data_IF_836880601069
#
_entry.id   IF_836880601069
#
_cell.length_a   1.000
_cell.length_b   1.000
_cell.length_c   1.000
_cell.angle_alpha   90.00
_cell.angle_beta   90.00
_cell.angle_gamma   90.00
#
_symmetry.space_group_name_H-M   'P 1'
#
loop_
_entity.id
_entity.type
_entity.pdbx_description
1 polymer ?
#
# COMPACT_ATOMS: atom_id res chain seq x y z
N UNK A 1 29.86 18.39 -2.80
CA UNK A 1 29.45 18.05 -3.72
C UNK A 1 28.60 17.64 -4.46
N UNK A 2 27.58 17.97 -4.94
CA UNK A 2 26.77 18.03 -5.81
C UNK A 2 26.64 17.18 -6.79
N UNK A 3 26.74 15.48 -7.04
CA UNK A 3 26.94 15.21 -7.88
C UNK A 3 26.18 15.33 -9.19
N UNK A 4 26.82 15.49 -10.32
CA UNK A 4 26.27 15.67 -11.99
C UNK A 4 25.07 14.50 -12.36
N UNK A 5 23.57 15.11 -12.20
CA UNK A 5 22.25 14.85 -12.43
C UNK A 5 22.56 13.84 -13.15
N UNK A 6 23.17 13.92 -14.29
CA UNK A 6 22.93 12.94 -15.30
C UNK A 6 23.57 11.37 -14.88
N UNK A 7 24.80 11.31 -13.80
CA UNK A 7 25.20 10.24 -13.18
C UNK A 7 24.34 9.84 -12.25
N UNK A 8 23.52 10.69 -11.56
CA UNK A 8 22.60 10.55 -10.47
C UNK A 8 21.52 9.59 -11.58
N UNK A 9 21.25 9.54 -13.11
CA UNK A 9 20.01 9.18 -13.34
C UNK A 9 20.71 7.73 -14.03
N UNK A 10 21.89 7.71 -14.40
CA UNK A 10 22.65 6.64 -14.57
C UNK A 10 22.69 5.09 -13.65
N UNK A 11 22.87 5.81 -12.49
CA UNK A 11 23.10 4.49 -11.27
C UNK A 11 22.04 4.63 -11.18
N UNK A 12 20.71 5.10 -10.93
CA UNK A 12 19.59 4.66 -10.76
C UNK A 12 18.74 3.56 -11.83
N UNK A 13 19.06 3.72 -13.11
CA UNK A 13 18.80 3.29 -14.29
C UNK A 13 19.18 1.75 -14.28
N UNK A 14 20.69 2.00 -13.92
CA UNK A 14 21.60 0.75 -13.19
C UNK A 14 21.02 0.08 -12.57
N UNK A 15 20.67 0.85 -10.85
CA UNK A 15 19.95 0.13 -10.45
C UNK A 15 18.54 -0.63 -10.40
N UNK A 16 17.76 0.02 -11.13
CA UNK A 16 16.42 -0.78 -11.49
C UNK A 16 16.51 -1.79 -12.25
N UNK A 17 17.62 -1.68 -13.04
CA UNK A 17 18.13 -3.17 -14.37
C UNK A 17 18.85 -4.20 -13.13
N UNK A 18 18.38 -4.00 -12.33
CA UNK A 18 18.81 -5.15 -11.16
C UNK A 18 17.15 -5.70 -10.94
N UNK A 19 17.50 -7.41 -10.87
CA UNK A 19 15.68 -7.37 -11.26
C UNK A 19 14.99 -7.61 -9.72
N UNK A 20 15.80 -7.73 -8.73
CA UNK A 20 14.99 -7.68 -7.37
C UNK A 20 14.50 -6.44 -7.09
N UNK A 21 15.17 -4.90 -7.46
CA UNK A 21 14.69 -3.62 -7.89
C UNK A 21 13.79 -3.82 -8.98
N UNK A 22 13.83 -4.17 -9.87
CA UNK A 22 12.84 -3.86 -10.98
C UNK A 22 11.45 -4.45 -10.32
N UNK A 23 11.37 -6.12 -9.25
CA UNK A 23 10.14 -6.45 -9.37
C UNK A 23 9.43 -5.42 -8.12
N UNK A 24 10.76 -5.19 -7.07
CA UNK A 24 10.37 -4.26 -5.54
C UNK A 24 9.14 -3.02 -6.38
N UNK A 25 9.82 -2.09 -7.50
CA UNK A 25 8.87 -1.23 -8.23
C UNK A 25 7.61 -1.78 -8.50
N UNK A 26 7.79 -3.21 -9.48
CA UNK A 26 6.10 -3.46 -9.79
C UNK A 26 5.51 -3.91 -8.55
N UNK A 27 6.01 -4.53 -7.78
CA UNK A 27 5.07 -5.02 -6.29
C UNK A 27 4.62 -3.40 -5.73
N UNK A 28 5.53 -2.76 -5.40
CA UNK A 28 4.83 -1.73 -5.01
C UNK A 28 3.98 -0.62 -5.87
N UNK A 29 4.02 -0.82 -7.08
CA UNK A 29 3.18 -0.32 -7.95
C UNK A 29 1.52 -0.72 -7.93
N UNK A 30 1.65 -2.49 -7.38
CA UNK A 30 0.27 -2.48 -7.53
C UNK A 30 -0.11 -3.09 -6.10
N UNK A 31 0.74 -2.57 -5.07
CA UNK A 31 0.26 -2.48 -4.09
C UNK A 31 -0.76 -1.31 -3.32
N UNK A 32 -0.40 -0.26 -3.58
CA UNK A 32 -0.71 0.92 -3.27
C UNK A 32 -1.96 1.20 -3.54
N UNK A 33 -2.56 0.53 -4.88
CA UNK A 33 -3.85 0.97 -5.77
C UNK A 33 -5.02 0.73 -4.75
N UNK A 34 -5.45 -0.14 -4.34
CA UNK A 34 -6.24 -0.39 -3.66
C UNK A 34 -6.08 0.74 -2.36
N UNK A 35 -5.75 1.35 -2.29
CA UNK A 35 -5.53 2.28 -0.94
C UNK A 35 -6.26 4.03 -1.79
N UNK A 36 -6.22 3.56 -2.76
CA UNK A 36 -6.49 5.19 -3.80
C UNK A 36 -7.44 4.99 -4.53
N UNK A 37 -8.09 3.84 -4.58
CA UNK A 37 -9.59 3.11 -4.52
C UNK A 37 -10.12 3.00 -3.17
N UNK A 38 -9.78 2.88 -2.17
CA UNK A 38 -10.60 2.87 -1.24
C UNK A 38 -10.60 4.50 -0.47
N UNK A 39 -9.59 5.24 -0.95
CA UNK A 39 -9.54 7.02 -0.54
C UNK A 39 -10.86 7.86 -1.25
N UNK A 40 -10.70 7.20 -2.43
CA UNK A 40 -11.69 7.90 -3.43
C UNK A 40 -13.30 7.67 -3.31
N UNK A 41 -13.02 5.89 -2.85
CA UNK A 41 -14.63 5.90 -3.08
C UNK A 41 -15.16 5.72 -1.49
N UNK A 42 -14.52 5.80 -0.75
CA UNK A 42 -15.11 5.78 0.89
C UNK A 42 -16.06 7.06 1.68
N UNK A 43 -15.10 8.11 1.27
CA UNK A 43 -15.77 9.50 1.98
C UNK A 43 -17.02 9.47 0.86
N UNK A 44 -17.36 9.47 -0.48
CA UNK A 44 -18.77 9.28 -1.47
C UNK A 44 -19.42 8.46 -0.67
N UNK A 45 -19.47 6.91 -0.73
CA UNK A 45 -19.41 6.06 -0.27
C UNK A 45 -20.44 6.48 1.41
N UNK A 46 -19.93 6.93 2.26
CA UNK A 46 -20.27 7.03 3.49
C UNK A 46 -21.79 8.12 3.42
N UNK A 47 -21.49 9.17 3.03
CA UNK A 47 -21.89 10.42 3.05
C UNK A 47 -23.08 10.14 1.99
N UNK A 48 -22.88 9.93 0.82
CA UNK A 48 -23.90 9.53 -0.04
C UNK A 48 -25.08 8.94 -0.40
N UNK A 49 -24.25 7.22 0.10
CA UNK A 49 -24.81 6.07 0.08
C UNK A 49 -25.52 5.88 1.37
N UNK A 50 -24.60 6.04 2.36
CA UNK A 50 -24.92 5.32 3.65
C UNK A 50 -25.67 5.98 4.95
N UNK A 51 -25.47 8.03 4.31
CA UNK A 51 -26.42 8.84 4.88
C UNK A 51 -25.16 9.46 5.70
N UNK A 52 -24.43 9.25 6.15
CA UNK A 52 -23.20 9.97 6.98
C UNK A 52 -23.20 11.57 7.13
N UNK A 53 -23.22 11.70 7.72
CA UNK A 53 -23.30 13.38 7.70
C UNK A 53 -21.58 13.69 7.52
N UNK A 54 -21.29 15.11 6.76
CA UNK A 54 -19.67 14.79 6.34
C UNK A 54 -18.84 15.22 7.36
N UNK A 55 -19.14 16.01 8.55
CA UNK A 55 -18.54 16.24 9.71
C UNK A 55 -17.84 15.00 10.74
N UNK A 56 -19.25 14.46 10.38
CA UNK A 56 -19.30 12.80 11.88
C UNK A 56 -18.27 11.75 11.13
N UNK A 57 -18.64 11.96 9.31
CA UNK A 57 -17.27 10.77 8.87
C UNK A 57 -15.66 11.61 9.16
N UNK A 58 -15.55 12.82 9.08
CA UNK A 58 -14.36 13.21 9.00
C UNK A 58 -13.19 13.01 10.71
N UNK A 59 -14.64 13.48 11.53
CA UNK A 59 -14.41 13.07 12.77
C UNK A 59 -13.95 12.07 13.28
N UNK A 60 -14.98 11.07 12.71
CA UNK A 60 -14.40 9.57 13.03
C UNK A 60 -12.87 9.11 12.11
N UNK A 61 -13.05 9.43 11.16
CA UNK A 61 -11.84 8.75 10.34
C UNK A 61 -10.88 9.76 11.06
N UNK A 62 -10.59 11.09 11.08
CA UNK A 62 -9.14 11.61 11.44
C UNK A 62 -9.13 12.08 13.10
N UNK A 63 -9.75 11.06 13.63
CA UNK A 63 -10.11 11.07 15.26
C UNK A 63 -9.41 9.49 15.38
N UNK A 64 -10.73 8.58 15.81
CA UNK A 64 -10.23 7.10 15.88
C UNK A 64 -9.32 6.91 15.15
N UNK A 65 -9.90 6.60 13.63
CA UNK A 65 -9.12 6.01 12.80
C UNK A 65 -7.31 6.62 12.71
N UNK A 66 -7.31 7.91 12.43
CA UNK A 66 -6.00 8.10 12.69
C UNK A 66 -5.16 8.02 13.67
N UNK A 67 -5.93 7.65 14.81
CA UNK A 67 -5.10 6.49 16.13
C UNK A 67 -4.48 5.98 16.27
N UNK A 68 -6.07 4.66 15.49
CA UNK A 68 -5.06 3.36 15.34
C UNK A 68 -4.53 3.07 14.30
N UNK A 69 -4.35 4.24 12.70
CA UNK A 69 -3.27 4.29 11.83
C UNK A 69 -1.83 4.57 13.10
N UNK A 70 -1.72 5.80 13.81
CA UNK A 70 -0.51 5.92 14.09
C UNK A 70 -0.17 4.78 15.01
N UNK A 71 -1.15 4.27 15.90
CA UNK A 71 -0.46 2.77 16.57
C UNK A 71 0.14 1.85 15.93
N UNK A 72 -1.17 1.63 14.16
CA UNK A 72 -0.57 0.95 13.40
C UNK A 72 1.17 0.54 12.90
N UNK A 73 1.57 1.81 12.51
CA UNK A 73 2.77 2.52 12.18
C UNK A 73 3.93 1.91 13.05
N UNK A 74 3.41 2.32 14.30
CA UNK A 74 4.64 2.07 15.44
C UNK A 74 4.67 0.67 15.66
N UNK A 75 3.56 0.00 15.49
CA UNK A 75 3.01 -1.51 15.31
C UNK A 75 3.75 -2.51 14.22
N UNK A 76 3.79 -1.72 13.34
CA UNK A 76 4.43 -2.23 11.66
C UNK A 76 5.95 -2.07 11.78
N UNK A 77 6.52 -0.60 12.42
CA UNK A 77 8.16 -0.98 12.63
C UNK A 77 8.35 -1.62 13.29
N UNK A 78 8.12 -1.90 14.60
CA UNK A 78 8.15 -3.15 15.31
C UNK A 78 8.13 -4.21 14.79
N UNK A 79 7.19 -4.71 14.72
CA UNK A 79 6.70 -5.96 13.85
C UNK A 79 7.72 -6.75 12.69
N UNK A 80 8.26 -5.49 11.74
CA UNK A 80 8.98 -5.88 10.69
C UNK A 80 10.22 -6.34 11.08
N UNK A 81 10.84 -5.64 12.23
CA UNK A 81 12.22 -5.89 12.93
C UNK A 81 12.43 -6.87 13.15
N UNK A 82 11.21 -7.40 14.02
CA UNK A 82 11.30 -8.64 14.85
C UNK A 82 11.12 -9.98 14.21
N UNK A 83 10.00 -9.86 13.12
CA UNK A 83 9.33 -10.81 12.48
C UNK A 83 9.91 -10.51 11.14
N UNK A 84 10.43 -10.10 10.36
CA UNK A 84 10.58 -9.28 8.80
C UNK A 84 9.91 -8.66 8.42
N UNK A 85 10.42 -7.74 7.62
CA UNK A 85 9.86 -6.85 6.46
C UNK A 85 8.58 -7.24 5.80
N UNK A 86 9.16 -8.27 4.85
CA UNK A 86 8.56 -9.07 4.36
C UNK A 86 7.41 -9.77 4.71
N UNK A 87 7.24 -10.38 5.91
CA UNK A 87 6.19 -11.04 6.43
C UNK A 87 5.64 -9.76 6.75
N UNK A 88 5.88 -8.79 7.52
CA UNK A 88 4.74 -8.34 8.13
C UNK A 88 4.02 -6.97 7.08
N UNK A 89 4.85 -6.79 5.55
CA UNK A 89 4.08 -6.14 4.68
C UNK A 89 2.90 -6.60 4.25
N UNK A 90 2.99 -8.54 4.28
CA UNK A 90 2.07 -9.26 4.04
C UNK A 90 0.67 -9.15 5.24
N UNK A 91 1.18 -9.28 6.35
CA UNK A 91 0.13 -9.36 7.32
C UNK A 91 -0.44 -7.35 6.65
N UNK A 92 0.27 -6.80 6.73
CA UNK A 92 -0.37 -5.49 6.83
C UNK A 92 -1.52 -5.57 5.46
N UNK A 93 -0.71 -5.57 4.23
CA UNK A 93 -1.93 -5.07 3.17
C UNK A 93 -2.51 -6.40 2.72
N UNK A 94 -2.22 -7.57 3.19
CA UNK A 94 -3.14 -9.01 3.05
C UNK A 94 -3.77 -8.52 4.14
N UNK A 95 -4.07 -8.32 5.28
CA UNK A 95 -5.06 -8.08 6.02
C UNK A 95 -6.42 -6.87 5.58
N UNK A 96 -5.69 -5.64 5.00
CA UNK A 96 -6.43 -4.72 4.74
C UNK A 96 -7.23 -5.46 3.32
N UNK A 97 -6.45 -5.77 2.53
CA UNK A 97 -7.31 -6.53 1.19
C UNK A 97 -8.47 -7.46 1.73
N UNK A 98 -8.31 -8.05 2.66
CA UNK A 98 -9.35 -8.63 2.78
C UNK A 98 -10.78 -8.22 4.11
N UNK A 99 -10.17 -7.50 4.49
CA UNK A 99 -10.76 -6.58 5.19
C UNK A 99 -12.05 -5.56 4.32
N UNK A 100 -11.00 -5.22 3.56
CA UNK A 100 -12.01 -4.41 2.09
C UNK A 100 -12.81 -5.61 1.24
N UNK A 101 -12.43 -6.69 1.03
CA UNK A 101 -13.23 -7.94 0.26
C UNK A 101 -14.50 -8.04 1.29
N UNK A 102 -14.51 -8.36 2.69
CA UNK A 102 -15.33 -8.27 3.45
C UNK A 102 -16.15 -7.18 3.72
N UNK A 103 -15.81 -5.96 3.68
CA UNK A 103 -16.65 -4.86 3.55
C UNK A 103 -17.28 -4.64 2.58
N UNK A 104 -16.88 -5.27 1.13
CA UNK A 104 -17.12 -5.39 -0.29
C UNK A 104 -18.62 -6.49 -0.29
N UNK A 105 -18.44 -7.67 0.55
CA UNK A 105 -19.13 -8.66 0.29
C UNK A 105 -20.48 -8.22 1.68
N UNK A 106 -20.17 -7.38 2.74
CA UNK A 106 -21.27 -6.81 3.23
C UNK A 106 -22.47 -5.79 2.65
N UNK A 107 -21.33 -5.00 1.80
CA UNK A 107 -22.33 -3.69 0.94
C UNK A 107 -23.26 -4.31 -0.17
N UNK A 108 -22.69 -5.72 -0.43
CA UNK A 108 -23.60 -6.55 -1.51
C UNK A 108 -25.14 -7.53 -0.73
N UNK A 109 -24.56 -7.87 0.50
CA UNK A 109 -25.36 -8.76 1.09
C UNK A 109 -26.23 -7.98 2.33
N UNK A 110 -25.97 -6.96 2.48
CA UNK A 110 -27.36 -6.38 3.60
C UNK A 110 -28.32 -5.07 2.61
N UNK A 111 -29.69 -4.62 2.66
CA UNK A 111 -29.91 -3.84 1.87
C UNK A 111 -29.65 -2.56 2.48
N UNK A 112 -29.41 -2.55 4.08
CA UNK A 112 -28.51 -1.32 4.48
C UNK A 112 -27.16 -1.93 5.27
N UNK A 113 -25.91 -1.40 4.71
CA UNK A 113 -24.78 -1.92 5.88
C UNK A 113 -24.99 -2.05 7.47
N UNK A 114 -25.13 -2.35 8.34
CA UNK A 114 -24.85 -2.79 9.65
C UNK A 114 -24.05 -1.51 10.58
N UNK A 115 -24.51 -0.44 10.97
CA UNK A 115 -23.63 0.80 11.15
C UNK A 115 -22.25 -0.06 11.99
N UNK A 116 -22.70 -1.10 12.92
CA UNK A 116 -21.34 -1.49 13.45
C UNK A 116 -20.14 -2.34 12.27
N UNK A 117 -20.23 -2.55 11.27
CA UNK A 117 -20.05 -2.94 10.01
C UNK A 117 -19.38 -1.64 9.48
N UNK A 118 -19.98 -0.20 9.07
CA UNK A 118 -19.56 0.68 8.94
C UNK A 118 -18.51 1.27 9.93
N UNK A 119 -18.53 1.49 11.03
CA UNK A 119 -17.96 1.99 11.92
C UNK A 119 -16.67 0.80 12.25
N UNK A 120 -16.86 -0.12 11.68
CA UNK A 120 -15.62 -0.77 12.22
C UNK A 120 -14.45 -0.99 11.27
N UNK A 121 -14.88 -1.13 9.97
CA UNK A 121 -14.52 -0.97 8.75
C UNK A 121 -13.61 0.25 8.63
N UNK A 122 -14.30 1.64 9.33
CA UNK A 122 -13.61 3.05 9.26
C UNK A 122 -12.47 3.31 9.86
N UNK A 123 -12.39 2.94 11.06
CA UNK A 123 -11.62 2.79 12.35
C UNK A 123 -10.28 2.04 12.28
N UNK A 124 -10.82 0.41 11.50
CA UNK A 124 -9.68 -0.52 11.67
C UNK A 124 -8.89 -0.47 10.08
N UNK A 125 -9.33 0.01 9.38
CA UNK A 125 -8.65 -0.30 7.81
C UNK A 125 -7.86 0.37 8.07
N UNK A 126 -7.14 2.21 8.72
CA UNK A 126 -6.20 2.69 8.24
C UNK A 126 -4.83 2.04 8.94
N UNK A 127 -5.06 0.96 10.32
CA UNK A 127 -3.95 0.82 11.17
C UNK A 127 -3.61 -0.74 9.78
N UNK A 128 -3.76 -0.90 9.68
CA UNK A 128 -3.13 -2.20 8.26
C UNK A 128 -3.09 -1.88 7.02
N UNK A 129 -3.12 -0.82 6.55
CA UNK A 129 -2.41 0.22 5.97
C UNK A 129 -1.12 0.35 6.12
N UNK A 130 -1.45 1.67 7.71
CA UNK A 130 0.00 2.01 8.55
C UNK A 130 0.85 0.69 8.60
N UNK A 131 -0.11 -0.46 8.94
CA UNK A 131 1.13 -1.16 9.35
C UNK A 131 2.18 -2.21 7.81
N UNK A 132 1.47 -1.90 6.87
CA UNK A 132 1.83 -2.57 5.51
C UNK A 132 2.60 -1.61 4.75
N UNK A 133 2.36 -0.24 4.70
CA UNK A 133 3.23 1.29 4.13
C UNK A 133 4.61 1.14 5.04
N UNK A 134 4.31 1.09 6.66
CA UNK A 134 6.06 1.25 7.54
C UNK A 134 6.77 0.29 7.31
N UNK A 135 6.30 -1.48 6.98
CA UNK A 135 6.91 -2.83 6.40
C UNK A 135 7.44 -2.41 4.76
N UNK A 136 6.37 -2.09 4.29
CA UNK A 136 7.13 -1.37 2.67
C UNK A 136 7.89 -0.89 2.66
N UNK A 137 8.53 0.21 2.97
CA UNK A 137 9.45 1.41 2.97
C UNK A 137 10.52 0.95 3.75
N UNK A 138 10.50 0.00 4.83
CA UNK A 138 11.63 -0.54 5.29
C UNK A 138 12.34 -1.73 4.63
N UNK A 139 11.72 -2.32 3.98
CA UNK A 139 11.88 -3.21 2.61
C UNK A 139 12.54 -2.29 1.75
N UNK A 140 11.73 -1.34 0.80
CA UNK A 140 12.42 -0.30 0.11
C UNK A 140 14.00 0.19 0.32
N UNK A 141 14.14 0.68 1.43
CA UNK A 141 15.39 0.69 2.12
C UNK A 141 16.13 -0.45 2.10
N UNK A 142 15.65 -1.88 2.51
CA UNK A 142 16.75 -2.74 2.63
C UNK A 142 17.42 -3.19 1.24
N UNK A 143 15.96 -3.02 -0.07
CA UNK A 143 16.42 -3.09 -1.62
C UNK A 143 17.02 -1.92 -1.44
N UNK A 144 17.46 -0.88 -1.42
CA UNK A 144 18.37 0.20 -2.38
C UNK A 144 19.54 0.04 -2.07
N UNK A 145 20.18 -0.10 -3.27
CA UNK A 145 21.58 -0.22 -3.52
C UNK A 145 22.52 0.78 -2.76
N UNK A 146 23.70 0.77 -2.21
CA UNK A 146 24.56 1.82 -1.34
C UNK A 146 25.30 2.98 -2.22
N UNK A 147 25.35 2.88 -3.50
CA UNK A 147 25.83 3.64 -4.17
C UNK A 147 24.48 5.13 -4.50
N UNK A 148 23.25 4.42 -4.67
CA UNK A 148 22.10 5.27 -5.35
C UNK A 148 21.22 4.89 -4.32
N UNK A 149 21.26 4.59 -2.53
CA UNK A 149 19.84 3.97 -1.90
C UNK A 149 18.66 5.13 -1.21
N UNK A 150 19.67 6.59 -1.83
CA UNK A 150 18.53 7.90 -1.06
C UNK A 150 17.93 8.09 -2.72
N UNK A 151 18.24 8.10 -3.77
CA UNK A 151 17.56 8.19 -4.78
C UNK A 151 16.64 6.94 -5.54
N UNK A 152 17.12 5.88 -5.02
CA UNK A 152 16.58 4.54 -5.16
C UNK A 152 15.04 4.28 -4.43
N UNK A 153 15.58 4.72 -2.90
CA UNK A 153 14.18 5.03 -1.67
C UNK A 153 13.36 6.09 -2.24
N UNK A 154 13.55 7.08 -2.44
CA UNK A 154 12.45 8.38 -3.23
C UNK A 154 11.73 7.87 -4.38
N UNK A 155 12.55 6.91 -5.27
CA UNK A 155 11.73 6.79 -6.57
C UNK A 155 10.59 5.85 -6.59
N UNK A 156 11.06 4.58 -5.07
CA UNK A 156 10.33 3.45 -4.36
C UNK A 156 9.17 4.55 -3.85
N UNK A 157 9.02 5.40 -3.09
CA UNK A 157 8.23 6.54 -2.51
C UNK A 157 7.22 7.06 -3.52
N UNK A 158 7.71 7.36 -5.02
CA UNK A 158 7.31 8.08 -5.70
C UNK A 158 6.48 7.20 -6.71
N UNK A 159 6.83 6.07 -6.68
CA UNK A 159 5.97 4.79 -7.41
C UNK A 159 4.90 4.68 -6.28
N UNK A 160 5.46 4.24 -4.89
CA UNK A 160 4.01 4.10 -4.15
C UNK A 160 2.73 5.21 -4.40
N UNK A 161 3.13 6.83 -4.85
CA UNK A 161 2.14 7.63 -4.32
C UNK A 161 1.88 7.51 -5.76
N UNK A 162 2.62 7.40 -7.19
CA UNK A 162 1.79 6.60 -8.35
C UNK A 162 0.50 5.92 -8.53
N UNK A 163 0.77 4.90 -7.70
CA UNK A 163 -0.02 3.84 -7.28
C UNK A 163 -1.59 4.21 -7.14
N UNK A 164 -1.26 5.00 -5.49
CA UNK A 164 -2.10 5.84 -5.51
C UNK A 164 -2.87 6.24 -6.17
N UNK A 165 -2.70 7.16 -6.84
CA UNK A 165 -3.08 8.00 -8.14
C UNK A 165 -3.81 7.38 -9.09
N UNK A 166 -3.15 6.34 -9.46
CA UNK A 166 -3.81 4.80 -10.16
C UNK A 166 -4.88 4.50 -10.27
N UNK A 167 -5.18 4.25 -8.89
CA UNK A 167 -6.27 3.67 -7.61
C UNK A 167 -7.24 4.37 -7.97
N UNK A 168 -6.84 5.85 -7.75
CA UNK A 168 -8.06 6.99 -7.62
C UNK A 168 -8.45 7.22 -9.32
N UNK A 169 -8.02 7.29 -10.17
CA UNK A 169 -8.32 7.54 -11.18
C UNK A 169 -9.11 6.36 -11.64
N UNK A 170 -8.90 4.84 -11.33
CA UNK A 170 -9.84 4.10 -11.94
C UNK A 170 -11.06 3.88 -11.55
N UNK A 171 -11.41 4.89 -10.24
CA UNK A 171 -12.80 4.71 -10.07
C UNK A 171 -13.98 5.32 -10.93
N UNK A 172 -13.80 6.22 -11.85
CA UNK A 172 -14.42 6.67 -12.61
C UNK A 172 -14.88 5.42 -14.03
N UNK A 173 -13.98 4.78 -14.55
CA UNK A 173 -13.96 3.90 -15.53
C UNK A 173 -14.69 3.06 -14.81
N UNK A 174 -14.61 2.51 -13.26
CA UNK A 174 -14.85 0.93 -12.70
C UNK A 174 -16.34 1.10 -11.90
N UNK A 175 -17.27 2.24 -11.35
CA UNK A 175 -18.22 2.72 -11.02
C UNK A 175 -19.16 2.68 -12.13
N UNK A 176 -19.05 3.15 -13.22
CA UNK A 176 -19.41 2.54 -14.81
C UNK A 176 -20.25 1.14 -15.19
N UNK A 177 -19.34 0.31 -14.78
CA UNK A 177 -19.38 -1.22 -14.82
C UNK A 177 -20.03 -1.78 -13.59
N UNK A 178 -19.28 -1.39 -12.47
CA UNK A 178 -19.75 -2.06 -11.42
C UNK A 178 -20.05 -1.68 -10.08
N UNK A 179 -20.46 -2.16 -9.53
CA UNK A 179 -21.21 -1.59 -7.73
C UNK A 179 -19.76 -1.11 -6.99
N UNK A 180 -19.96 -0.57 -6.11
CA UNK A 180 -19.36 -0.27 -4.91
C UNK A 180 -18.42 -1.45 -4.27
N UNK A 181 -19.33 -2.70 -3.70
CA UNK A 181 -19.73 -3.86 -3.22
C UNK A 181 -18.09 -4.28 -4.19
N UNK A 182 -18.71 -4.40 -5.48
CA UNK A 182 -18.11 -5.42 -6.21
C UNK A 182 -16.81 -4.84 -6.20
N UNK A 183 -16.27 -3.49 -6.93
CA UNK A 183 -15.40 -3.20 -6.61
C UNK A 183 -14.31 -3.06 -5.76
N UNK A 184 -14.88 -3.12 -4.35
CA UNK A 184 -13.99 -3.60 -3.06
C UNK A 184 -13.47 -5.39 -2.89
N UNK A 185 -14.35 -6.01 -3.42
CA UNK A 185 -14.07 -7.58 -3.88
C UNK A 185 -13.25 -7.86 -5.34
N UNK A 186 -13.04 -6.90 -6.09
CA UNK A 186 -12.23 -6.87 -7.38
C UNK A 186 -11.03 -6.22 -7.13
N UNK A 187 -11.20 -5.15 -5.95
CA UNK A 187 -9.60 -4.82 -5.39
C UNK A 187 -8.81 -5.37 -4.27
N UNK A 188 -9.55 -6.77 -3.66
CA UNK A 188 -9.08 -7.27 -2.56
C UNK A 188 -8.44 -8.33 -3.76
N UNK A 189 -8.85 -8.77 -4.97
CA UNK A 189 -8.05 -10.46 -5.83
C UNK A 189 -7.09 -9.32 -6.32
N UNK A 190 -7.15 -8.33 -6.83
CA UNK A 190 -5.87 -7.20 -7.42
C UNK A 190 -4.95 -6.79 -6.54
N UNK A 191 -4.75 -6.64 -5.45
CA UNK A 191 -3.93 -6.50 -4.42
C UNK A 191 -3.14 -7.61 -3.86
N UNK A 192 -3.86 -9.07 -4.04
CA UNK A 192 -3.22 -10.14 -3.58
C UNK A 192 -2.03 -10.74 -4.87
N UNK A 193 -2.21 -10.34 -6.18
CA UNK A 193 -1.66 -10.41 -7.50
C UNK A 193 -0.38 -10.46 -6.72
N UNK A 194 0.18 -9.28 -6.22
CA UNK A 194 1.86 -9.11 -6.22
C UNK A 194 2.16 -10.05 -5.37
N UNK A 195 2.04 -10.52 -4.47
CA UNK A 195 2.04 -11.83 -3.86
C UNK A 195 3.07 -12.79 -4.46
N UNK A 196 2.80 -13.12 -5.71
CA UNK A 196 3.31 -13.90 -6.30
C UNK A 196 4.79 -13.24 -7.33
N UNK A 197 4.81 -12.13 -7.19
CA UNK A 197 6.18 -11.45 -7.47
C UNK A 197 7.21 -11.51 -6.30
N UNK A 198 6.94 -12.14 -5.10
CA UNK A 198 7.88 -11.89 -4.10
C UNK A 198 8.62 -12.89 -4.25
N UNK A 199 8.45 -14.12 -4.85
CA UNK A 199 9.37 -15.40 -5.01
C UNK A 199 11.01 -14.33 -5.45
N UNK A 200 10.39 -13.57 -6.31
CA UNK A 200 11.88 -13.07 -7.22
C UNK A 200 12.44 -11.62 -6.74
N UNK A 201 11.79 -11.41 -5.31
CA UNK A 201 12.49 -10.67 -4.54
C UNK A 201 13.06 -11.07 -3.08
N UNK A 202 14.30 -11.46 -3.79
CA UNK A 202 15.34 -11.89 -2.62
C UNK A 202 16.33 -10.91 -1.85
N UNK A 203 16.44 -10.11 -0.82
CA UNK A 203 16.86 -9.33 -0.44
C UNK A 203 18.16 -10.13 -0.25
N UNK A 204 18.99 -11.33 -0.04
CA UNK A 204 20.09 -11.72 0.39
C UNK A 204 21.03 -11.53 -1.22
N UNK A 205 20.20 -11.50 -2.57
CA UNK A 205 21.00 -11.49 -3.76
C UNK A 205 21.32 -9.93 -3.83
N UNK A 206 20.95 -9.01 -2.95
CA UNK A 206 21.61 -7.60 -3.28
C UNK A 206 22.68 -7.45 -2.52
N UNK A 207 22.27 -8.34 -1.20
CA UNK A 207 23.51 -7.94 -0.32
C UNK A 207 24.92 -8.74 -0.71
N UNK A 208 24.42 -10.25 -1.01
CA UNK A 208 26.07 -10.59 -2.38
C UNK A 208 26.29 -9.79 -3.40
N UNK A 209 25.59 -8.92 -3.96
CA UNK A 209 25.71 -7.80 -4.81
C UNK A 209 26.43 -6.81 -4.38
N UNK A 210 26.20 -6.13 -3.51
CA UNK A 210 26.72 -5.10 -2.16
C UNK A 210 27.99 -5.89 -1.52
N UNK A 211 28.40 -6.77 -1.81
CA UNK A 211 30.07 -7.38 -1.06
C UNK A 211 30.89 -7.65 -2.40
N UNK A 212 30.59 -8.22 -3.38
CA UNK A 212 31.31 -8.43 -4.37
C UNK A 212 31.54 -6.95 -5.11
N UNK A 213 30.84 -6.05 -4.62
CA UNK A 213 31.33 -4.50 -5.40
C UNK A 213 31.95 -3.59 -4.77
N UNK A 214 32.23 -4.20 -3.30
CA UNK A 214 33.39 -3.55 -2.01
C UNK A 214 34.68 -3.84 -2.21
N UNK A 215 34.74 -5.24 -2.71
CA UNK A 215 36.05 -5.68 -3.52
C UNK A 215 36.46 -5.41 -4.57
#
# INVERSE_FOLDING_TARGET
NVRNPLIILKDLLKAFSMKPAFFAGLFILFSAVNQGVNSAILPVFYTNTLGWDPATYSQISGGPGAFLEFLGAILGGVLADKYGRRRIFFMGWGSFSILSGLFGVSILGYEQVPYWIQLSYLIVYPAFIAIGTVAMFSLAMALSWSKASATMFTSYMAISNLSVVLGTKLIGPLTKYFTTGNIYILMMFFCLLPVFLLKHMNPESIIKLKKNSSN
#
